data_IF_431949019062
#
_entry.id   IF_431949019062
#
_cell.length_a   1.000
_cell.length_b   1.000
_cell.length_c   1.000
_cell.angle_alpha   90.00
_cell.angle_beta   90.00
_cell.angle_gamma   90.00
#
_symmetry.space_group_name_H-M   'P 1'
#
loop_
_entity.id
_entity.type
_entity.pdbx_description
1 polymer ?
#
# COMPACT_ATOMS: atom_id res chain seq x y z
N UNK A 1 -2.17 18.47 -5.11
CA UNK A 1 -1.47 18.21 -6.56
C UNK A 1 -1.87 18.96 -7.84
N UNK A 2 -0.82 19.70 -8.50
CA UNK A 2 -1.06 21.34 -9.02
C UNK A 2 -1.19 20.99 -10.51
N UNK A 3 -1.33 19.74 -11.04
CA UNK A 3 -1.20 19.70 -12.30
C UNK A 3 -2.38 18.68 -12.82
N UNK A 4 -3.34 18.31 -12.07
CA UNK A 4 -4.08 17.15 -11.85
C UNK A 4 -3.63 16.07 -12.89
N UNK A 5 -2.07 15.34 -13.01
CA UNK A 5 -1.96 14.49 -13.78
C UNK A 5 -2.37 12.76 -12.55
N UNK A 6 -2.45 11.99 -14.06
CA UNK A 6 -3.16 11.01 -13.02
C UNK A 6 -1.20 10.30 -12.58
N UNK A 7 -1.57 9.90 -11.51
CA UNK A 7 0.07 9.26 -10.62
C UNK A 7 -0.47 8.06 -9.59
N UNK A 8 0.00 6.73 -9.47
CA UNK A 8 0.04 5.84 -9.03
C UNK A 8 1.44 5.70 -8.07
N UNK A 9 1.37 5.82 -6.84
CA UNK A 9 2.30 5.23 -6.00
C UNK A 9 2.13 3.42 -5.47
N UNK A 10 3.40 3.34 -5.72
CA UNK A 10 3.38 1.88 -4.91
C UNK A 10 4.59 1.77 -4.20
N UNK A 11 4.12 1.35 -3.24
CA UNK A 11 5.39 0.39 -1.86
C UNK A 11 6.25 1.67 -0.81
N UNK A 12 6.69 1.90 -1.45
CA UNK A 12 7.89 3.66 -0.81
C UNK A 12 6.85 4.58 -1.67
N UNK A 13 6.00 4.74 -3.11
CA UNK A 13 6.49 6.26 -3.38
C UNK A 13 4.61 6.92 -3.09
N UNK A 14 3.35 5.47 -2.71
CA UNK A 14 2.38 6.24 -1.49
C UNK A 14 2.78 7.14 -0.26
N UNK A 15 3.98 6.57 0.19
CA UNK A 15 4.31 7.13 1.87
C UNK A 15 5.15 8.84 0.76
N UNK A 16 5.75 8.32 -0.04
CA UNK A 16 6.48 9.69 -0.28
C UNK A 16 5.42 10.90 -0.73
N UNK A 17 4.11 10.64 -1.25
CA UNK A 17 3.26 11.42 -1.84
C UNK A 17 2.65 12.15 -0.55
N UNK A 18 2.45 11.64 0.95
CA UNK A 18 1.66 12.00 1.70
C UNK A 18 2.24 13.16 2.74
N UNK A 19 3.80 13.44 2.96
CA UNK A 19 4.39 14.38 3.70
C UNK A 19 3.80 15.82 2.94
N UNK A 20 3.78 15.57 1.81
CA UNK A 20 3.40 16.86 1.03
C UNK A 20 2.07 17.31 1.31
N UNK A 21 1.20 16.65 2.06
CA UNK A 21 -0.30 16.41 2.19
C UNK A 21 -0.56 16.46 3.91
N UNK A 22 0.76 16.62 4.45
CA UNK A 22 0.69 16.49 6.24
C UNK A 22 0.16 15.33 6.43
N UNK A 23 0.53 14.56 5.65
CA UNK A 23 0.23 12.70 7.02
C UNK A 23 1.49 12.31 7.43
N UNK A 24 1.41 11.36 8.23
CA UNK A 24 2.55 11.15 9.08
C UNK A 24 2.92 9.89 8.63
N UNK A 25 4.10 9.00 8.86
CA UNK A 25 4.55 8.05 8.30
C UNK A 25 5.57 7.35 9.48
N UNK A 26 5.51 6.30 9.55
CA UNK A 26 6.16 5.25 10.76
C UNK A 26 5.73 3.81 10.67
N UNK A 27 7.02 3.21 11.36
CA UNK A 27 6.59 1.69 11.67
C UNK A 27 5.12 1.68 13.04
N UNK A 28 4.50 0.41 12.55
CA UNK A 28 3.85 -0.05 13.55
C UNK A 28 4.81 -0.06 15.11
N UNK A 29 4.15 -0.07 16.39
CA UNK A 29 4.41 -1.34 17.92
C UNK A 29 5.11 -2.25 17.55
N UNK A 30 6.04 -2.82 18.00
CA UNK A 30 6.33 -4.06 17.97
C UNK A 30 7.61 -4.59 16.92
N UNK A 31 8.04 -3.75 16.24
CA UNK A 31 8.80 -4.23 15.04
C UNK A 31 7.88 -4.89 13.77
N UNK A 32 6.80 -4.68 13.76
CA UNK A 32 5.74 -5.30 12.45
C UNK A 32 5.97 -4.96 11.22
N UNK A 33 5.89 -6.00 10.25
CA UNK A 33 5.63 -5.62 8.98
C UNK A 33 5.14 -6.96 8.26
N UNK A 34 4.89 -6.49 7.25
CA UNK A 34 4.07 -7.63 5.60
C UNK A 34 5.21 -8.04 4.90
N UNK A 35 5.64 -9.26 5.15
CA UNK A 35 6.49 -9.75 3.96
C UNK A 35 6.32 -10.87 3.48
N UNK A 36 5.54 -10.87 2.35
CA UNK A 36 5.22 -11.83 2.21
C UNK A 36 3.57 -11.48 1.21
N UNK A 37 2.87 -13.08 1.03
CA UNK A 37 1.50 -12.95 0.32
C UNK A 37 0.26 -12.86 1.51
N UNK A 38 -0.56 -11.17 1.36
CA UNK A 38 -1.44 -11.48 2.71
C UNK A 38 -2.49 -11.23 1.99
N UNK A 39 -3.71 -11.13 3.04
CA UNK A 39 -4.85 -10.84 2.51
C UNK A 39 -5.20 -9.07 2.90
N UNK A 40 -6.06 -8.66 1.93
CA UNK A 40 -6.22 -7.55 2.22
C UNK A 40 -7.74 -7.83 2.04
N UNK A 41 -8.34 -6.51 2.70
CA UNK A 41 -10.14 -6.28 2.61
C UNK A 41 -10.41 -5.09 2.25
N UNK A 42 -11.42 -4.68 1.38
CA UNK A 42 -12.36 -3.61 0.60
C UNK A 42 -12.27 -3.15 1.47
N UNK A 43 -12.73 -1.63 1.65
CA UNK A 43 -13.45 -0.63 2.58
C UNK A 43 -14.95 -0.51 1.22
N UNK A 44 -15.59 0.24 1.49
CA UNK A 44 -16.87 -0.04 1.17
C UNK A 44 -16.70 1.22 -0.41
N UNK A 45 -15.69 2.04 0.10
CA UNK A 45 -15.61 2.79 -1.14
C UNK A 45 -14.61 2.03 -2.26
N UNK A 46 -13.49 1.12 -1.42
CA UNK A 46 -12.73 0.05 -2.07
C UNK A 46 -13.38 -1.05 -3.43
N UNK A 47 -14.48 -1.24 -2.93
CA UNK A 47 -15.26 -2.16 -3.57
C UNK A 47 -15.64 -1.87 -5.31
N UNK A 48 -15.35 -0.62 -5.19
CA UNK A 48 -15.37 -0.37 -6.67
C UNK A 48 -14.14 -0.57 -7.91
N UNK A 49 -12.89 -0.62 -7.64
CA UNK A 49 -11.61 -0.86 -7.58
C UNK A 49 -11.15 -2.50 -7.33
N UNK A 50 -11.80 -2.95 -6.34
CA UNK A 50 -11.11 -4.49 -5.48
C UNK A 50 -12.49 -5.35 -5.16
N UNK A 51 -12.09 -6.81 -5.38
CA UNK A 51 -12.89 -7.60 -4.97
C UNK A 51 -13.12 -7.23 -3.28
N UNK A 52 -13.89 -7.50 -2.83
CA UNK A 52 -14.37 -7.77 -1.23
C UNK A 52 -13.05 -8.32 -0.56
N UNK A 53 -12.33 -8.94 -1.16
CA UNK A 53 -10.92 -10.05 -0.47
C UNK A 53 -10.44 -9.97 -1.86
N UNK A 54 -9.08 -9.94 -1.71
CA UNK A 54 -7.50 -10.18 -2.18
C UNK A 54 -6.46 -10.46 -1.75
N UNK A 55 -5.42 -11.54 -2.04
CA UNK A 55 -4.35 -11.69 -1.80
C UNK A 55 -3.13 -10.70 -2.73
N UNK A 56 -2.74 -9.88 -1.65
CA UNK A 56 -1.41 -9.81 -2.47
C UNK A 56 -0.03 -9.74 -1.93
N UNK A 57 1.08 -9.42 -2.55
CA UNK A 57 2.61 -9.55 -2.62
C UNK A 57 2.97 -8.19 -1.61
N UNK A 58 3.66 -8.30 -0.48
CA UNK A 58 3.65 -7.37 0.67
C UNK A 58 4.79 -7.40 1.07
N UNK A 59 5.65 -5.87 1.16
CA UNK A 59 7.42 -6.17 1.41
C UNK A 59 7.75 -4.43 2.52
N UNK A 60 6.64 -4.54 3.23
CA UNK A 60 7.09 -3.12 4.23
C UNK A 60 6.97 -3.87 5.48
N UNK A 61 7.41 -2.41 6.49
CA UNK A 61 6.87 -2.27 7.98
C UNK A 61 6.59 -1.11 8.60
N UNK A 62 6.18 -0.15 7.31
CA UNK A 62 6.02 1.04 7.85
C UNK A 62 4.16 1.25 7.15
N UNK A 63 3.53 1.93 8.09
CA UNK A 63 2.12 2.58 8.05
C UNK A 63 2.52 3.85 7.65
N UNK A 64 1.57 4.46 6.10
CA UNK A 64 1.26 5.87 6.23
C UNK A 64 0.05 6.66 6.71
N UNK A 65 -0.30 7.74 7.19
CA UNK A 65 -1.36 7.90 7.42
C UNK A 65 -2.48 8.55 6.36
N UNK A 66 -3.96 8.15 6.50
CA UNK A 66 -4.83 9.01 5.18
C UNK A 66 -4.82 10.32 5.08
N UNK A 67 -4.00 10.88 4.47
CA UNK A 67 -4.37 12.25 3.92
C UNK A 67 -5.46 13.16 4.32
N UNK A 68 -5.76 14.35 4.40
CA UNK A 68 -7.66 14.66 4.61
C UNK A 68 -8.16 14.98 3.43
N UNK A 69 -8.93 14.47 2.57
CA UNK A 69 -9.43 14.34 1.49
C UNK A 69 -9.04 13.21 0.76
N UNK A 70 -8.61 12.12 1.01
CA UNK A 70 -8.47 10.88 0.81
C UNK A 70 -9.34 10.02 0.96
N UNK A 71 -9.34 9.06 0.25
CA UNK A 71 -10.76 7.99 0.49
C UNK A 71 -9.96 6.72 0.80
N UNK A 72 -10.21 5.97 1.92
CA UNK A 72 -9.02 4.87 2.10
C UNK A 72 -9.81 3.39 1.41
N UNK A 73 -9.26 2.69 0.56
CA UNK A 73 -9.57 1.91 -0.32
C UNK A 73 -9.20 0.66 0.30
N UNK A 74 -8.61 0.38 1.00
CA UNK A 74 -8.44 -1.50 1.32
C UNK A 74 -7.49 -1.61 2.72
N UNK A 75 -7.67 -2.49 4.13
CA UNK A 75 -6.52 -2.63 4.73
C UNK A 75 -6.40 -4.39 4.73
N UNK A 76 -5.55 -4.81 5.83
CA UNK A 76 -5.14 -5.91 5.93
C UNK A 76 -5.79 -6.36 7.60
N UNK A 77 -4.95 -7.08 8.31
CA UNK A 77 -5.46 -7.19 9.55
C UNK A 77 -4.61 -6.94 10.55
N UNK A 78 -3.42 -6.33 10.17
CA UNK A 78 -2.13 -5.42 10.80
C UNK A 78 -1.71 -4.19 10.18
N UNK A 79 -2.15 -4.02 8.98
CA UNK A 79 -1.75 -2.22 8.43
C UNK A 79 -3.59 -1.85 8.04
N UNK A 80 -3.84 -0.66 8.39
CA UNK A 80 -5.46 -0.13 8.23
C UNK A 80 -4.86 0.79 7.03
N UNK A 81 -4.27 0.55 6.58
CA UNK A 81 -3.85 1.60 5.38
C UNK A 81 -3.24 1.00 4.23
N UNK A 82 -3.74 0.09 3.53
CA UNK A 82 -3.05 -0.80 2.36
C UNK A 82 -3.68 0.30 1.20
N UNK A 83 -4.41 0.52 0.46
CA UNK A 83 -4.73 1.83 -0.22
C UNK A 83 -5.38 2.78 -0.10
N UNK A 84 -5.20 3.60 -0.92
CA UNK A 84 -5.93 5.13 -0.87
C UNK A 84 -6.22 5.78 -1.93
N UNK A 85 -7.07 6.45 -2.37
CA UNK A 85 -7.33 7.87 -3.63
C UNK A 85 -7.41 8.80 -3.03
N UNK A 86 -6.45 9.60 -3.76
CA UNK A 86 -6.68 11.48 -3.50
C UNK A 86 -7.51 11.72 -4.71
N UNK A 87 -8.45 12.70 -4.81
CA UNK A 87 -9.33 13.35 -5.95
C UNK A 87 -9.60 11.82 -6.90
N UNK A 88 -10.07 11.71 -8.51
CA UNK A 88 -10.24 11.30 -9.26
C UNK A 88 -9.28 10.03 -9.61
N UNK A 89 -8.08 11.19 -9.80
CA UNK A 89 -6.58 10.48 -10.36
C UNK A 89 -5.65 9.96 -9.93
N UNK A 90 -5.54 9.84 -8.53
CA UNK A 90 -4.29 9.65 -7.82
C UNK A 90 -4.72 8.81 -6.74
N UNK A 91 -3.83 7.41 -7.31
CA UNK A 91 -3.99 6.76 -5.95
C UNK A 91 -2.49 5.73 -5.18
N UNK A 92 -2.75 5.54 -4.52
CA UNK A 92 -1.46 4.79 -3.47
C UNK A 92 -1.91 3.53 -2.89
N UNK A 93 -0.62 2.40 -3.55
CA UNK A 93 -0.87 1.06 -2.69
C UNK A 93 0.26 0.76 -1.82
N UNK A 94 0.37 -0.09 -1.15
CA UNK A 94 1.18 -0.37 0.02
C UNK A 94 1.86 -1.72 -0.15
N UNK A 95 0.56 -2.22 -1.04
CA UNK A 95 1.24 -3.57 -1.74
C UNK A 95 2.04 -3.30 -3.27
N UNK A 96 2.17 -4.87 -4.04
CA UNK A 96 3.05 -4.87 -5.17
C UNK A 96 1.96 -5.54 -6.09
N UNK A 97 1.09 -4.89 -6.78
CA UNK A 97 0.24 -5.31 -7.45
C UNK A 97 0.77 -5.80 -8.86
N UNK A 98 2.19 -4.62 -9.21
CA UNK A 98 2.97 -5.44 -10.30
C UNK A 98 3.32 -6.68 -9.86
N UNK A 99 3.82 -7.09 -8.92
CA UNK A 99 4.53 -8.11 -8.60
C UNK A 99 3.85 -9.62 -9.04
N UNK A 100 4.40 -9.98 -10.00
CA UNK A 100 3.81 -11.99 -10.84
C UNK A 100 4.14 -12.32 -9.67
N UNK A 101 3.90 -14.03 -9.89
CA UNK A 101 4.47 -15.27 -9.15
C UNK A 101 5.60 -14.98 -9.18
N UNK A 102 6.34 -15.09 -10.40
CA UNK A 102 8.02 -15.17 -10.76
C UNK A 102 8.85 -14.13 -10.19
N UNK A 103 8.01 -12.52 -9.84
CA UNK A 103 9.08 -11.57 -9.28
C UNK A 103 9.12 -11.65 -8.24
N UNK A 104 7.85 -12.11 -7.38
CA UNK A 104 7.86 -12.54 -5.83
C UNK A 104 8.29 -13.70 -4.91
N UNK A 105 8.57 -15.03 -6.03
CA UNK A 105 9.24 -15.80 -5.87
C UNK A 105 10.76 -15.46 -6.13
N UNK A 106 11.16 -14.71 -6.99
CA UNK A 106 13.12 -14.28 -6.60
C UNK A 106 13.13 -13.38 -5.41
N UNK A 107 12.12 -12.35 -4.99
CA UNK A 107 12.31 -11.70 -3.96
C UNK A 107 12.10 -12.37 -2.47
N UNK A 108 11.82 -13.74 -2.77
CA UNK A 108 12.09 -14.28 -1.53
C UNK A 108 13.02 -15.12 -1.05
N UNK A 109 13.93 -15.30 -2.30
CA UNK A 109 14.95 -15.87 -2.41
C UNK A 109 15.94 -15.37 -2.44
N UNK A 110 15.70 -13.68 -2.11
CA UNK A 110 16.78 -12.69 -2.47
C UNK A 110 16.58 -12.27 -1.14
N UNK A 111 15.60 -12.09 -0.46
CA UNK A 111 15.49 -12.28 1.51
C UNK A 111 16.54 -12.81 1.70
N UNK A 112 16.51 -14.36 1.46
CA UNK A 112 17.31 -15.08 1.77
C UNK A 112 18.88 -15.22 2.07
N UNK A 113 19.02 -13.99 1.49
CA UNK A 113 20.73 -13.81 0.62
C UNK A 113 21.40 -12.85 2.12
N UNK A 114 20.14 -11.93 2.31
CA UNK A 114 20.39 -10.32 3.49
C UNK A 114 20.65 -10.72 5.06
N UNK A 115 20.72 -12.21 4.71
CA UNK A 115 21.01 -12.52 6.45
C UNK A 115 22.16 -12.48 6.71
#
# INVERSE_FOLDING_TARGET
MKQNVPLLGIALAPRSCQPSLGAKIGPLPGDQGEFGYYEIVATEVGKAYFPDRLHVAEAHYHQFEIAAGADLLAKSELFEHQAFRYGEKAFGFQFHPEASPSVFRRWQQDLGKIR
#
